data_IF_200582720866
#
_entry.id   IF_200582720866
#
_cell.length_a   1.000
_cell.length_b   1.000
_cell.length_c   1.000
_cell.angle_alpha   90.00
_cell.angle_beta   90.00
_cell.angle_gamma   90.00
#
_symmetry.space_group_name_H-M   'P 1'
#
loop_
_entity.id
_entity.type
_entity.pdbx_description
1 polymer ?
#
# COMPACT_ATOMS: atom_id res chain seq x y z
N UNK A 1 -11.94 -8.10 3.44
CA UNK A 1 -11.11 -7.53 2.45
C UNK A 1 -10.28 -6.48 3.50
N UNK A 2 -9.57 -5.99 3.29
CA UNK A 2 -8.43 -4.87 4.50
C UNK A 2 -8.82 -2.91 3.87
N UNK A 3 -8.60 -2.57 4.74
CA UNK A 3 -9.15 -0.86 4.63
C UNK A 3 -8.51 -0.38 3.27
N UNK A 4 -7.63 -0.61 2.73
CA UNK A 4 -6.54 -0.03 1.26
C UNK A 4 -7.88 -0.24 0.22
N UNK A 5 -7.88 -1.39 0.39
CA UNK A 5 -9.26 -2.38 -0.87
C UNK A 5 -10.33 -1.49 -0.70
N UNK A 6 -10.71 -1.42 0.49
CA UNK A 6 -12.59 -0.78 0.95
C UNK A 6 -12.17 0.37 0.37
N UNK A 7 -10.96 1.36 0.81
CA UNK A 7 -10.94 3.00 0.21
C UNK A 7 -11.06 3.01 -1.23
N UNK A 8 -10.90 2.41 -2.04
CA UNK A 8 -11.21 2.60 -3.21
C UNK A 8 -11.73 1.69 -3.78
N UNK A 9 -12.48 2.23 -5.09
CA UNK A 9 -13.56 1.95 -5.57
C UNK A 9 -13.74 1.14 -6.98
N UNK A 10 -13.57 -0.35 -6.55
CA UNK A 10 -13.29 -1.32 -7.45
C UNK A 10 -14.59 -2.28 -7.85
N UNK A 11 -14.83 -2.43 -9.05
CA UNK A 11 -16.07 -3.08 -9.83
C UNK A 11 -15.91 -4.63 -8.57
N UNK A 12 -17.45 -4.55 -8.58
CA UNK A 12 -17.82 -5.94 -7.32
C UNK A 12 -17.10 -7.32 -8.38
N UNK A 13 -16.57 -7.99 -7.77
CA UNK A 13 -15.63 -8.96 -8.63
C UNK A 13 -14.19 -8.76 -8.49
N UNK A 14 -13.62 -7.50 -8.56
CA UNK A 14 -12.36 -7.68 -8.74
C UNK A 14 -11.64 -8.53 -8.34
N UNK A 15 -10.27 -8.56 -8.09
CA UNK A 15 -9.02 -9.49 -7.27
C UNK A 15 -8.21 -9.02 -7.42
N UNK A 16 -7.44 -8.90 -6.50
CA UNK A 16 -5.94 -8.44 -6.09
C UNK A 16 -5.13 -10.11 -6.74
N UNK A 17 -4.19 -9.46 -7.31
CA UNK A 17 -3.15 -10.95 -7.99
C UNK A 17 -1.87 -10.09 -7.78
N UNK A 18 -1.50 -9.08 -7.71
CA UNK A 18 -0.05 -9.02 -6.83
C UNK A 18 -0.10 -8.12 -6.01
N UNK A 19 1.49 -8.12 -5.30
CA UNK A 19 1.58 -6.99 -4.38
C UNK A 19 3.23 -6.71 -4.30
N UNK A 20 3.71 -5.77 -4.13
CA UNK A 20 5.07 -5.56 -3.90
C UNK A 20 5.19 -4.12 -3.11
N UNK A 21 6.66 -4.13 -2.74
CA UNK A 21 7.17 -3.19 -2.19
C UNK A 21 8.24 -2.48 -2.34
N UNK A 22 8.34 -1.37 -2.10
CA UNK A 22 9.83 -0.70 -2.96
C UNK A 22 11.16 -0.98 -1.99
N UNK A 23 12.13 -0.84 -2.56
CA UNK A 23 13.68 -0.89 -1.48
C UNK A 23 13.50 0.54 -0.56
N UNK A 24 13.80 0.10 0.55
CA UNK A 24 13.66 0.87 1.63
C UNK A 24 14.11 2.82 1.38
N UNK A 25 13.55 3.75 1.58
CA UNK A 25 13.61 5.10 1.86
C UNK A 25 13.07 5.54 2.93
N UNK A 26 14.06 6.25 3.72
CA UNK A 26 13.96 7.27 5.25
C UNK A 26 13.79 8.69 4.97
N UNK A 27 12.33 8.89 4.84
CA UNK A 27 11.98 10.30 4.71
C UNK A 27 11.90 11.10 5.85
N UNK A 28 13.04 10.84 7.16
CA UNK A 28 13.11 11.68 8.27
C UNK A 28 12.03 11.61 8.79
N UNK A 29 11.77 12.54 9.99
CA UNK A 29 10.47 13.29 10.99
C UNK A 29 9.49 14.04 10.25
N UNK A 30 8.12 13.68 10.73
CA UNK A 30 6.91 14.28 9.57
C UNK A 30 6.67 14.04 8.26
N UNK A 31 6.12 12.97 8.00
CA UNK A 31 5.61 11.84 6.81
C UNK A 31 4.21 11.99 6.77
N UNK A 32 3.72 12.02 5.52
CA UNK A 32 2.59 12.12 5.07
C UNK A 32 2.28 10.82 3.77
N UNK A 33 1.48 9.76 3.63
CA UNK A 33 1.24 8.61 2.75
C UNK A 33 0.40 8.94 1.53
N UNK A 34 0.16 8.80 0.24
CA UNK A 34 -0.26 8.78 -0.52
C UNK A 34 -0.70 7.69 -1.36
N UNK A 35 -2.06 6.90 -1.74
CA UNK A 35 -2.42 6.54 -2.32
C UNK A 35 -3.18 6.46 -4.23
N UNK A 36 -2.79 6.18 -4.82
CA UNK A 36 -3.70 6.21 -6.42
C UNK A 36 -3.70 5.12 -7.20
N UNK A 37 -4.86 4.83 -7.05
CA UNK A 37 -6.03 3.89 -8.18
C UNK A 37 -5.68 4.12 -9.04
N UNK A 38 -4.99 3.79 -10.44
CA UNK A 38 -4.49 3.53 -11.89
C UNK A 38 -5.23 2.43 -12.43
N UNK A 39 -6.01 2.71 -13.32
CA UNK A 39 -6.34 2.30 -14.45
C UNK A 39 -5.25 1.64 -15.36
N UNK A 40 -5.12 0.88 -15.88
CA UNK A 40 -3.65 0.15 -16.91
C UNK A 40 -4.73 0.62 -18.19
N UNK A 41 -4.02 -0.20 -19.40
CA UNK A 41 -4.57 -0.08 -20.60
C UNK A 41 -5.01 -1.74 -20.84
N UNK A 42 -5.75 -1.98 -21.29
CA UNK A 42 -6.27 -3.17 -21.35
C UNK A 42 -5.47 -4.13 -21.63
N UNK A 43 -4.64 -4.30 -22.60
CA UNK A 43 -3.53 -5.78 -23.10
C UNK A 43 -2.12 -5.56 -22.10
N UNK A 44 -2.17 -4.64 -21.18
CA UNK A 44 -0.94 -4.13 -19.83
C UNK A 44 -1.21 -5.05 -18.87
N UNK A 45 0.26 -5.32 -18.64
CA UNK A 45 0.36 -6.71 -17.54
C UNK A 45 0.56 -5.85 -16.31
N UNK A 46 -0.11 -5.95 -15.05
CA UNK A 46 -0.20 -5.27 -13.71
C UNK A 46 1.16 -4.94 -13.11
N UNK A 47 1.93 -6.18 -13.06
CA UNK A 47 2.73 -6.11 -13.00
C UNK A 47 4.15 -5.50 -13.41
N UNK A 48 4.01 -5.68 -14.39
CA UNK A 48 5.76 -4.47 -15.51
C UNK A 48 5.10 -3.59 -15.23
N UNK A 49 3.55 -2.81 -15.57
CA UNK A 49 3.60 -1.68 -15.51
C UNK A 49 3.71 -0.87 -14.09
N UNK A 50 2.99 -1.56 -13.04
CA UNK A 50 3.71 -1.34 -11.55
C UNK A 50 4.74 -0.81 -11.04
N UNK A 51 5.35 -1.71 -11.36
CA UNK A 51 6.79 -1.60 -11.56
C UNK A 51 7.55 -0.38 -12.40
N UNK A 52 7.26 -0.09 -13.72
CA UNK A 52 7.68 0.79 -14.27
C UNK A 52 7.18 2.23 -13.53
N UNK A 53 6.16 1.83 -13.12
CA UNK A 53 5.83 3.19 -12.47
C UNK A 53 5.93 3.42 -11.16
N UNK A 54 6.45 2.85 -10.28
CA UNK A 54 7.53 2.77 -9.17
C UNK A 54 8.78 3.06 -9.45
N UNK A 55 9.44 2.77 -10.38
CA UNK A 55 10.59 3.01 -10.77
C UNK A 55 10.93 4.65 -11.20
N UNK A 56 9.49 5.08 -11.48
CA UNK A 56 10.18 6.99 -11.97
C UNK A 56 9.21 7.51 -10.65
N UNK A 57 9.00 6.92 -9.44
CA UNK A 57 8.35 7.64 -8.70
C UNK A 57 9.25 7.90 -7.47
N UNK A 58 9.56 9.01 -7.17
CA UNK A 58 10.63 9.08 -5.72
C UNK A 58 10.50 8.32 -4.59
N UNK A 59 9.38 8.89 -4.43
CA UNK A 59 8.33 8.70 -2.83
C UNK A 59 7.52 7.20 -2.83
N UNK A 60 7.77 6.16 -4.38
CA UNK A 60 7.33 5.20 -4.01
C UNK A 60 7.70 4.07 -3.06
N UNK A 61 6.27 3.35 -1.96
CA UNK A 61 6.70 2.53 -0.84
C UNK A 61 6.42 1.70 -1.15
N UNK A 62 5.46 1.20 -2.08
CA UNK A 62 4.89 -0.14 -2.73
C UNK A 62 3.40 -0.29 -2.90
N UNK A 63 2.47 -1.34 -3.20
CA UNK A 63 1.44 -1.25 -3.85
C UNK A 63 0.80 -2.71 -4.04
N UNK A 64 -0.13 -2.64 -4.21
CA UNK A 64 -0.95 -4.10 -5.04
C UNK A 64 -1.22 -3.68 -6.02
N UNK A 65 -1.73 -4.64 -7.26
CA UNK A 65 -2.31 -4.50 -8.50
C UNK A 65 -3.18 -5.93 -8.49
N UNK A 66 -3.76 -5.82 -9.17
CA UNK A 66 -5.38 -6.60 -9.68
C UNK A 66 -5.82 -6.63 -11.27
N UNK A 67 -7.04 -7.24 -11.72
CA UNK A 67 -7.75 -7.46 -12.62
C UNK A 67 -9.53 -7.55 -12.02
N UNK A 68 -9.78 -6.49 -13.04
CA UNK A 68 -11.29 -5.95 -12.58
C UNK A 68 -12.12 -7.76 -12.96
N UNK A 69 -12.91 -7.96 -12.95
CA UNK A 69 -13.98 -8.76 -13.34
C UNK A 69 -13.79 -9.10 -15.10
N UNK A 70 -13.89 -8.04 -16.01
CA UNK A 70 -14.04 -8.30 -17.33
C UNK A 70 -12.49 -8.42 -17.71
N UNK A 71 -11.47 -8.51 -17.08
CA UNK A 71 -10.01 -8.55 -17.06
C UNK A 71 -9.45 -7.43 -17.52
N UNK A 72 -10.02 -5.95 -17.03
CA UNK A 72 -9.28 -4.71 -17.33
C UNK A 72 -8.31 -4.93 -16.06
N UNK A 73 -6.55 -4.33 -16.16
CA UNK A 73 -5.75 -4.46 -15.26
C UNK A 73 -5.69 -2.88 -14.42
N UNK A 74 -5.65 -3.20 -13.17
CA UNK A 74 -5.64 -2.35 -12.15
C UNK A 74 -4.56 -2.38 -11.01
N UNK A 75 -3.70 -0.94 -11.12
CA UNK A 75 -2.75 -0.76 -9.89
C UNK A 75 -3.40 0.31 -8.46
N UNK A 76 -2.96 0.02 -7.33
CA UNK A 76 -3.10 1.00 -6.56
C UNK A 76 -1.88 0.90 -5.81
N UNK A 77 -0.85 2.67 -6.26
CA UNK A 77 0.46 2.79 -5.84
C UNK A 77 0.43 3.74 -4.46
N UNK A 78 1.17 2.98 -4.12
CA UNK A 78 1.43 3.60 -2.61
C UNK A 78 2.57 4.34 -2.44
N UNK A 79 2.63 5.73 -1.76
CA UNK A 79 3.73 6.67 -1.56
C UNK A 79 3.86 7.23 -0.36
N UNK A 80 4.93 7.55 -0.07
CA UNK A 80 5.36 8.09 1.36
C UNK A 80 6.10 9.46 1.33
N UNK A 81 5.85 10.87 1.61
CA UNK A 81 6.73 11.91 1.44
C UNK A 81 6.64 12.87 2.80
N UNK A 82 7.43 13.56 2.79
CA UNK A 82 8.23 14.00 4.10
C UNK A 82 7.42 15.70 4.03
N UNK A 83 6.04 15.44 5.28
CA UNK A 83 4.95 16.46 5.25
C UNK A 83 5.60 18.14 4.61
N UNK A 84 6.36 18.21 5.22
CA UNK A 84 7.13 19.76 4.56
C UNK A 84 7.56 19.95 3.02
N UNK A 85 7.33 18.65 2.77
CA UNK A 85 7.62 18.69 0.95
C UNK A 85 7.20 20.04 0.09
N UNK A 86 6.09 19.82 0.07
CA UNK A 86 5.17 21.04 -0.53
C UNK A 86 5.73 22.40 -0.11
N UNK A 87 5.83 22.73 0.98
CA UNK A 87 6.13 23.80 1.47
C UNK A 87 7.54 24.61 1.09
N UNK A 88 8.27 23.83 0.64
CA UNK A 88 9.46 23.96 0.09
C UNK A 88 9.71 24.46 -1.29
N UNK A 89 8.48 24.34 -1.83
CA UNK A 89 7.91 24.57 -3.36
C UNK A 89 6.89 25.82 -3.68
N UNK A 90 6.26 26.20 -2.18
CA UNK A 90 5.38 26.84 -2.53
C UNK A 90 3.91 26.34 -2.69
N UNK A 91 3.77 25.02 -2.53
CA UNK A 91 2.82 24.22 -3.11
C UNK A 91 1.57 24.33 -1.55
N UNK A 92 0.55 24.31 -2.29
CA UNK A 92 -0.47 24.85 -1.38
C UNK A 92 -0.97 22.89 -0.64
N UNK A 93 -1.23 22.08 -1.53
CA UNK A 93 -1.23 20.78 -1.45
C UNK A 93 -0.26 19.70 -0.64
N UNK A 94 0.08 19.47 0.73
CA UNK A 94 0.96 18.57 1.34
C UNK A 94 1.34 17.35 0.12
N UNK A 95 0.36 16.79 -0.23
CA UNK A 95 0.86 15.85 -1.35
C UNK A 95 1.10 16.21 -3.11
N UNK A 96 1.41 17.05 -3.05
CA UNK A 96 1.82 17.51 -4.25
C UNK A 96 2.88 16.97 -5.48
N UNK A 97 4.08 16.40 -4.06
CA UNK A 97 5.54 15.84 -4.33
C UNK A 97 5.01 14.45 -5.49
N UNK A 98 4.43 13.75 -4.67
CA UNK A 98 3.76 12.78 -5.17
C UNK A 98 2.75 12.70 -6.30
N UNK A 99 1.86 13.47 -6.49
CA UNK A 99 0.50 14.38 -7.62
C UNK A 99 1.49 14.04 -8.35
N UNK A 100 2.74 15.31 -8.53
CA UNK A 100 3.46 15.44 -9.96
C UNK A 100 4.58 14.65 -10.36
N UNK A 101 4.90 13.86 -9.45
CA UNK A 101 5.35 12.22 -10.30
C UNK A 101 5.05 11.77 -10.77
N UNK A 102 3.37 10.96 -10.01
CA UNK A 102 2.36 10.28 -11.21
C UNK A 102 2.21 10.70 -12.38
N UNK A 103 1.79 12.04 -12.41
CA UNK A 103 1.61 12.76 -13.26
C UNK A 103 2.12 12.72 -14.78
N UNK A 104 4.14 12.74 -14.29
CA UNK A 104 4.86 12.92 -15.04
C UNK A 104 5.07 11.24 -15.26
N UNK A 105 4.99 9.93 -14.27
CA UNK A 105 5.18 8.92 -15.08
C UNK A 105 4.02 8.68 -15.95
N UNK A 106 2.39 8.78 -15.66
CA UNK A 106 1.69 8.38 -16.66
C UNK A 106 2.17 9.04 -18.00
N UNK A 107 2.64 9.99 -18.40
CA UNK A 107 2.95 10.37 -19.83
C UNK A 107 3.57 9.84 -20.53
N UNK A 108 3.92 8.58 -19.82
CA UNK A 108 4.71 7.59 -20.86
C UNK A 108 3.92 6.09 -20.81
N UNK A 109 2.59 5.96 -20.18
CA UNK A 109 1.81 5.28 -20.49
C UNK A 109 0.30 6.39 -20.65
N UNK A 110 -0.24 6.29 -21.68
CA UNK A 110 -1.26 7.23 -22.72
C UNK A 110 -2.54 6.38 -22.24
N UNK A 111 -2.60 5.05 -22.05
CA UNK A 111 -3.62 4.29 -21.43
C UNK A 111 -3.88 4.14 -19.99
N UNK A 112 -2.81 4.57 -19.59
CA UNK A 112 -2.81 4.12 -18.47
C UNK A 112 -3.81 5.99 -17.52
N UNK A 113 -4.75 6.23 -16.48
CA UNK A 113 -5.30 6.95 -16.22
C UNK A 113 -5.67 6.53 -14.33
N UNK A 114 -5.10 7.92 -13.66
CA UNK A 114 -5.53 8.04 -12.22
C UNK A 114 -7.22 7.82 -12.11
N UNK A 115 -7.80 7.35 -11.28
CA UNK A 115 -9.04 6.64 -10.76
C UNK A 115 -9.41 7.40 -9.65
N UNK A 116 -8.68 7.34 -8.41
CA UNK A 116 -8.92 7.85 -7.28
C UNK A 116 -7.99 8.04 -6.88
N UNK A 117 -7.71 8.98 -5.83
CA UNK A 117 -6.60 9.47 -4.88
C UNK A 117 -6.42 9.88 -3.45
N UNK A 118 -6.18 9.34 -2.35
CA UNK A 118 -6.28 9.04 -1.03
C UNK A 118 -4.83 9.89 -0.26
N UNK A 119 -4.93 10.30 0.64
CA UNK A 119 -3.99 10.96 1.22
C UNK A 119 -4.10 10.65 2.78
N UNK A 120 -3.25 10.86 3.62
CA UNK A 120 -3.42 10.57 4.87
C UNK A 120 -1.82 11.53 5.96
N UNK A 121 -2.31 11.86 6.65
CA UNK A 121 -1.30 12.60 7.79
C UNK A 121 -0.71 11.20 8.80
N UNK A 122 -0.16 11.36 9.36
CA UNK A 122 -0.09 10.37 10.94
C UNK A 122 -0.65 9.69 11.62
N UNK A 123 -2.17 10.85 12.18
CA UNK A 123 -3.23 10.87 13.25
C UNK A 123 -4.21 10.48 12.45
N UNK A 124 -4.27 10.85 10.58
CA UNK A 124 -5.39 9.96 9.99
C UNK A 124 -5.23 8.04 9.76
N UNK A 125 -3.60 7.89 9.90
CA UNK A 125 -3.26 6.46 10.43
C UNK A 125 -3.48 5.73 11.40
N UNK A 126 -3.65 6.27 12.43
CA UNK A 126 -3.57 6.25 13.67
C UNK A 126 -5.18 5.65 13.92
N UNK A 127 -6.01 6.89 13.41
CA UNK A 127 -7.53 6.72 13.49
C UNK A 127 -7.69 5.31 12.79
N UNK A 128 -7.37 5.27 11.69
CA UNK A 128 -7.68 4.26 10.79
C UNK A 128 -7.80 2.53 11.76
N UNK A 129 -6.49 2.61 12.28
CA UNK A 129 -5.97 1.29 13.20
C UNK A 129 -6.86 1.58 14.35
N UNK A 130 -7.19 2.20 15.09
CA UNK A 130 -8.12 2.40 15.92
C UNK A 130 -9.45 2.35 15.71
N UNK A 131 -9.85 2.10 14.68
CA UNK A 131 -11.23 2.19 13.93
C UNK A 131 -11.57 0.73 13.96
N UNK A 132 -9.76 -0.61 14.04
CA UNK A 132 -9.89 -1.62 13.34
C UNK A 132 -10.11 -2.44 14.54
N UNK A 133 -10.04 -1.79 15.42
CA UNK A 133 -9.87 -2.47 16.99
C UNK A 133 -8.12 -2.68 17.75
N UNK A 134 -7.68 -1.83 16.57
CA UNK A 134 -6.02 -1.39 17.70
C UNK A 134 -5.83 -1.10 18.32
N UNK A 135 -5.08 -0.93 19.47
CA UNK A 135 -4.82 -0.39 20.87
C UNK A 135 -3.77 1.15 20.10
N UNK A 136 -4.13 2.47 19.98
CA UNK A 136 -2.77 3.33 19.74
C UNK A 136 -1.46 2.80 20.63
N UNK A 137 -1.61 2.59 21.48
CA UNK A 137 -0.15 2.17 22.32
C UNK A 137 0.64 1.11 21.77
N UNK A 138 -0.01 0.40 21.02
CA UNK A 138 0.83 -0.69 20.09
C UNK A 138 1.80 -0.25 19.09
N UNK A 139 0.61 0.61 18.30
CA UNK A 139 1.65 1.25 17.48
C UNK A 139 2.22 2.80 17.23
N UNK A 140 2.37 3.11 18.14
CA UNK A 140 2.71 4.55 18.62
C UNK A 140 4.26 4.90 18.62
N UNK A 141 5.24 3.91 18.12
CA UNK A 141 6.80 3.84 17.26
C UNK A 141 6.57 3.78 15.96
N UNK A 142 5.32 3.38 15.62
CA UNK A 142 5.43 3.44 14.48
C UNK A 142 5.28 4.44 12.73
N UNK A 143 6.37 4.35 12.37
CA UNK A 143 6.33 5.48 11.24
C UNK A 143 5.30 5.04 10.52
N UNK A 144 5.00 6.61 9.72
CA UNK A 144 4.26 6.38 8.17
C UNK A 144 4.07 5.04 7.59
N UNK A 145 5.66 5.08 6.87
CA UNK A 145 5.62 3.49 6.37
C UNK A 145 5.33 2.42 6.79
N UNK A 146 5.59 2.72 7.93
CA UNK A 146 5.58 0.99 9.24
C UNK A 146 3.40 0.99 9.07
N UNK A 147 2.81 1.79 9.53
CA UNK A 147 1.34 2.02 9.49
C UNK A 147 0.98 1.76 7.85
N UNK A 148 1.70 2.28 7.04
CA UNK A 148 1.07 1.88 6.02
C UNK A 148 0.87 0.26 5.32
N UNK A 149 2.50 -0.26 5.48
CA UNK A 149 2.90 -1.52 4.96
C UNK A 149 2.28 -1.95 5.73
N UNK A 150 1.29 -2.16 7.38
CA UNK A 150 0.08 -2.65 8.05
C UNK A 150 -0.94 -3.06 7.33
N UNK A 151 -1.46 -1.68 6.86
CA UNK A 151 -2.61 -1.53 5.74
C UNK A 151 -2.51 -2.64 4.49
N UNK A 152 -1.53 -2.21 4.22
CA UNK A 152 -1.25 -2.91 2.63
C UNK A 152 -0.93 -4.33 3.37
N UNK A 153 -0.63 -5.18 4.00
CA UNK A 153 -1.10 -6.58 4.59
C UNK A 153 -2.33 -7.08 4.92
N UNK A 154 -2.95 -6.03 5.35
CA UNK A 154 -3.95 -6.16 5.54
C UNK A 154 -5.12 -6.86 4.16
N UNK A 155 -4.56 -6.09 3.13
CA UNK A 155 -5.00 -6.61 1.86
C UNK A 155 -5.04 -8.06 1.82
N UNK A 156 -3.47 -9.00 2.26
CA UNK A 156 -3.41 -9.90 2.16
C UNK A 156 -4.33 -11.14 3.09
N UNK A 157 -5.16 -10.97 3.57
CA UNK A 157 -6.15 -11.72 4.56
C UNK A 157 -6.00 -11.67 5.89
N UNK A 158 -4.58 -10.87 6.45
CA UNK A 158 -4.38 -11.01 8.30
C UNK A 158 -5.31 -9.66 8.64
N UNK A 159 -6.10 -10.04 9.65
CA UNK A 159 -6.70 -8.95 10.05
C UNK A 159 -5.54 -8.19 10.91
N UNK A 160 -5.31 -6.95 11.18
CA UNK A 160 -4.56 -5.78 11.62
C UNK A 160 -4.16 -5.53 12.92
N UNK A 161 -5.00 -6.22 13.93
CA UNK A 161 -4.65 -6.79 15.30
C UNK A 161 -3.53 -7.92 15.09
N UNK A 162 -3.41 -8.86 14.36
CA UNK A 162 -2.98 -9.53 14.08
C UNK A 162 -1.65 -9.47 14.12
N UNK A 163 -1.17 -8.53 12.32
CA UNK A 163 -0.33 -8.20 12.21
C UNK A 163 0.56 -7.23 13.07
N UNK A 164 0.01 -6.36 13.84
CA UNK A 164 0.65 -6.00 14.73
C UNK A 164 0.88 -6.30 16.14
N UNK A 165 0.48 -7.56 16.43
CA UNK A 165 1.01 -8.23 17.88
C UNK A 165 2.25 -9.24 16.91
N UNK A 166 1.98 -9.69 15.55
CA UNK A 166 3.26 -10.16 15.03
C UNK A 166 4.35 -9.70 14.92
N UNK A 167 4.42 -7.72 14.85
CA UNK A 167 5.74 -7.13 14.97
C UNK A 167 6.63 -7.34 16.13
N UNK A 168 5.50 -7.14 17.44
CA UNK A 168 6.33 -7.18 18.56
C UNK A 168 7.34 -8.80 18.42
N UNK A 169 7.28 -9.94 17.78
CA UNK A 169 8.10 -11.13 17.94
C UNK A 169 8.46 -11.25 16.37
N UNK A 170 8.61 -10.51 15.71
CA UNK A 170 9.07 -10.28 14.10
C UNK A 170 8.47 -10.96 13.54
N UNK A 171 7.65 -11.58 13.22
CA UNK A 171 6.89 -12.02 12.87
C UNK A 171 5.37 -13.04 12.69
N UNK A 172 4.65 -13.31 11.18
CA UNK A 172 3.10 -12.47 11.64
C UNK A 172 2.34 -14.22 11.65
N UNK A 173 3.25 -15.15 11.85
CA UNK A 173 2.68 -16.94 11.91
C UNK A 173 3.90 -16.59 13.08
N UNK A 174 3.86 -17.22 14.58
CA UNK A 174 4.36 -17.43 15.12
C UNK A 174 4.47 -19.14 15.81
N UNK A 175 3.33 -19.70 15.26
CA UNK A 175 2.80 -20.85 15.84
C UNK A 175 2.85 -21.64 14.12
N UNK A 176 2.92 -21.23 13.13
CA UNK A 176 2.83 -21.96 11.75
C UNK A 176 4.29 -21.97 11.08
N UNK A 177 4.74 -23.20 11.21
CA UNK A 177 6.13 -23.59 10.77
C UNK A 177 6.51 -23.15 8.72
N UNK A 178 7.34 -22.33 9.10
CA UNK A 178 7.20 -20.95 7.42
C UNK A 178 8.55 -20.84 7.16
N UNK A 179 9.59 -20.54 6.46
CA UNK A 179 10.81 -19.55 6.39
C UNK A 179 10.36 -18.76 6.77
N UNK A 180 10.39 -17.96 7.63
CA UNK A 180 10.14 -16.89 8.40
C UNK A 180 11.57 -16.04 7.78
N UNK A 181 10.77 -14.58 7.66
CA UNK A 181 11.78 -13.48 7.15
C UNK A 181 12.14 -12.77 8.37
N UNK A 182 11.66 -12.46 9.33
CA UNK A 182 12.35 -11.77 10.77
C UNK A 182 11.38 -10.91 10.04
N UNK A 183 10.43 -10.70 9.85
CA UNK A 183 10.13 -8.93 9.46
C UNK A 183 8.50 -9.60 8.60
N UNK A 184 7.41 -8.96 9.83
CA UNK A 184 6.10 -9.53 10.32
C UNK A 184 5.45 -8.91 8.38
N UNK A 185 5.68 -7.85 7.50
CA UNK A 185 4.99 -7.39 6.71
C UNK A 185 5.72 -8.59 5.45
N UNK A 186 7.03 -8.78 5.20
CA UNK A 186 7.58 -9.62 5.04
C UNK A 186 7.21 -11.23 5.07
N UNK A 187 7.26 -11.87 5.74
CA UNK A 187 5.99 -13.13 6.20
C UNK A 187 4.92 -12.84 5.39
N UNK A 188 4.09 -12.14 5.90
CA UNK A 188 2.82 -12.04 5.19
C UNK A 188 2.87 -11.93 3.56
N UNK A 189 3.29 -10.97 2.97
CA UNK A 189 3.62 -10.87 1.51
C UNK A 189 4.11 -12.46 0.94
N UNK A 190 5.09 -12.72 1.78
CA UNK A 190 5.47 -13.97 1.16
C UNK A 190 4.24 -15.20 0.92
N UNK A 191 3.76 -15.11 2.40
CA UNK A 191 2.74 -16.39 2.36
C UNK A 191 1.52 -16.22 1.19
N UNK A 192 1.39 -14.90 1.24
CA UNK A 192 0.15 -14.20 -0.17
C UNK A 192 0.55 -14.94 -1.07
N UNK A 193 1.46 -14.41 -1.61
CA UNK A 193 2.30 -15.00 -3.34
C UNK A 193 2.32 -16.28 -2.95
N UNK A 194 2.77 -17.17 -2.42
CA UNK A 194 2.52 -18.61 -1.82
C UNK A 194 1.04 -19.29 -2.10
N UNK A 195 0.22 -18.40 -2.10
CA UNK A 195 -1.21 -18.63 -1.93
C UNK A 195 -1.46 -19.63 -0.63
N UNK A 196 -0.70 -19.31 0.49
CA UNK A 196 -0.87 -19.94 1.45
C UNK A 196 -1.93 -18.89 2.83
N UNK A 197 -2.32 -17.82 2.05
CA UNK A 197 -3.47 -16.82 2.37
C UNK A 197 -4.81 -16.20 1.32
N UNK A 198 -5.80 -16.79 2.19
CA UNK A 198 -7.26 -16.77 1.13
C UNK A 198 -8.22 -16.21 2.27
N UNK A 199 -9.32 -15.49 1.38
CA UNK A 199 -10.38 -14.25 1.61
C UNK A 199 -11.09 -15.97 2.42
N UNK A 200 -11.58 -15.41 4.06
CA UNK A 200 -12.23 -16.23 4.57
C UNK A 200 -13.71 -16.77 4.12
N UNK A 201 -14.31 -18.06 3.84
CA UNK A 201 -15.14 -18.31 3.02
C UNK A 201 -16.45 -18.14 3.79
N UNK A 202 -17.42 -17.47 2.55
CA UNK A 202 -18.46 -16.95 3.63
C UNK A 202 -19.27 -17.53 4.92
#
# INVERSE_FOLDING_TARGET
MGYLFNTFDFEPGSRMTGIWTARERFYGVDQVAFAQQIRLGRDQDGSVEADFLGAHLPFHAGGFHGVSPDGHPWAVVLQVAPGNSAGSVGAVNPYWPMFDGMKRALRFNAEAAVMLERGWTSDELLQVYAGQGVDPAHVDDWTVPDLLMGLLAECCYVPLPDIVAGRVIQCAFPDVNHDCEHDVFTDVFARWDAGHLKPDEP
#
